data_IF_844341986890
#
_entry.id   IF_844341986890
#
_cell.length_a   1.000
_cell.length_b   1.000
_cell.length_c   1.000
_cell.angle_alpha   90.00
_cell.angle_beta   90.00
_cell.angle_gamma   90.00
#
_symmetry.space_group_name_H-M   'P 1'
#
loop_
_entity.id
_entity.type
_entity.pdbx_description
1 polymer ?
#
# COMPACT_ATOMS: atom_id res chain seq x y z
N UNK A 1 -28.65 46.67 14.15
CA UNK A 1 -28.21 45.73 13.47
C UNK A 1 -27.16 45.04 14.28
N UNK A 2 -27.94 43.66 14.84
CA UNK A 2 -27.45 42.88 15.61
C UNK A 2 -26.41 41.72 14.92
N UNK A 3 -25.09 41.52 14.71
CA UNK A 3 -24.18 41.13 14.51
C UNK A 3 -24.57 39.57 15.08
N UNK A 4 -24.97 38.65 14.41
CA UNK A 4 -24.89 36.77 14.62
C UNK A 4 -23.63 36.60 14.65
N UNK A 5 -23.50 36.25 15.99
CA UNK A 5 -21.80 35.41 15.68
C UNK A 5 -22.50 34.02 15.98
N UNK A 6 -22.17 33.14 14.93
CA UNK A 6 -22.85 31.30 15.03
C UNK A 6 -21.58 31.08 16.35
N UNK A 7 -22.30 29.75 17.10
CA UNK A 7 -21.41 29.13 18.02
C UNK A 7 -20.45 28.41 17.71
N UNK A 8 -19.38 28.52 17.96
CA UNK A 8 -17.75 27.68 17.85
C UNK A 8 -18.21 26.14 17.69
N UNK A 9 -18.78 25.94 17.16
CA UNK A 9 -19.04 24.57 16.15
C UNK A 9 -17.22 23.78 16.03
N UNK A 10 -16.74 22.84 17.04
CA UNK A 10 -15.57 22.03 16.52
C UNK A 10 -15.91 21.84 15.25
N UNK A 11 -14.33 22.41 14.27
CA UNK A 11 -14.30 22.00 13.09
C UNK A 11 -14.07 20.39 13.63
N UNK A 12 -15.31 19.73 12.20
CA UNK A 12 -14.92 17.90 12.22
C UNK A 12 -13.35 17.73 11.70
N UNK A 13 -13.01 17.15 12.70
CA UNK A 13 -11.63 16.19 12.49
C UNK A 13 -11.63 15.55 11.08
N UNK A 14 -10.57 16.27 10.19
CA UNK A 14 -10.56 15.52 8.95
C UNK A 14 -10.60 13.93 8.95
N UNK A 15 -11.57 13.40 7.97
CA UNK A 15 -11.38 12.20 7.94
C UNK A 15 -9.85 11.81 7.89
N UNK A 16 -9.95 9.89 8.46
CA UNK A 16 -8.55 9.85 8.47
C UNK A 16 -7.51 9.18 7.64
N UNK A 17 -8.02 9.18 6.09
CA UNK A 17 -7.12 9.20 4.79
C UNK A 17 -6.57 10.53 4.51
N UNK A 18 -7.41 11.65 5.05
CA UNK A 18 -6.96 12.80 4.89
C UNK A 18 -5.79 13.36 5.66
N UNK A 19 -5.96 13.33 6.95
CA UNK A 19 -5.00 13.13 8.33
C UNK A 19 -3.82 12.50 7.91
N UNK A 20 -3.67 10.96 7.44
CA UNK A 20 -2.67 10.39 6.87
C UNK A 20 -1.84 10.65 5.52
N UNK A 21 -2.91 11.53 4.83
CA UNK A 21 -2.15 12.67 2.97
C UNK A 21 -1.74 13.67 3.81
N UNK A 22 -2.05 14.60 5.41
CA UNK A 22 -1.22 15.45 5.69
C UNK A 22 0.01 15.21 5.98
N UNK A 23 -0.58 13.79 7.08
CA UNK A 23 1.25 13.86 7.89
C UNK A 23 2.38 13.71 6.84
N UNK A 24 1.99 13.16 5.53
CA UNK A 24 2.98 12.57 4.73
C UNK A 24 3.74 13.72 3.90
N UNK A 25 2.70 14.82 4.22
CA UNK A 25 3.15 16.27 3.50
C UNK A 25 4.23 17.00 4.65
N UNK A 26 4.11 16.89 5.48
CA UNK A 26 4.82 17.23 6.92
C UNK A 26 6.54 16.93 6.47
N UNK A 27 7.00 15.97 6.42
CA UNK A 27 8.17 15.25 6.26
C UNK A 27 8.46 16.09 4.59
N UNK A 28 9.96 16.44 5.02
CA UNK A 28 10.74 17.34 4.00
C UNK A 28 10.86 16.43 2.14
N UNK A 29 9.41 16.34 1.37
CA UNK A 29 9.12 15.91 0.46
C UNK A 29 9.21 14.40 0.36
N UNK A 30 8.73 13.71 -1.13
CA UNK A 30 8.42 12.27 -0.80
C UNK A 30 9.69 11.44 -1.57
N UNK A 31 9.95 10.28 -0.97
CA UNK A 31 11.51 9.24 -1.20
C UNK A 31 11.30 9.10 -3.07
N UNK A 32 12.20 9.91 -3.47
CA UNK A 32 12.17 9.62 -5.00
C UNK A 32 11.32 8.23 -6.01
N UNK A 33 11.91 6.88 -4.99
CA UNK A 33 11.81 5.59 -5.62
C UNK A 33 10.02 5.42 -5.05
N UNK A 34 9.79 6.06 -4.95
CA UNK A 34 8.34 6.15 -4.01
C UNK A 34 7.67 6.92 -5.79
N UNK A 35 7.53 7.93 -5.99
CA UNK A 35 7.46 8.84 -6.50
C UNK A 35 7.76 8.28 -7.73
N UNK A 36 8.23 7.22 -8.35
CA UNK A 36 8.84 6.63 -9.89
C UNK A 36 7.89 5.44 -9.72
N UNK A 37 7.94 4.50 -9.08
CA UNK A 37 7.44 3.51 -8.50
C UNK A 37 5.55 4.05 -8.96
N UNK A 38 4.74 4.76 -8.19
CA UNK A 38 3.83 5.16 -8.57
C UNK A 38 3.85 5.69 -10.23
N UNK A 39 4.28 6.40 -10.54
CA UNK A 39 4.57 6.84 -11.94
C UNK A 39 4.67 5.58 -12.96
N UNK A 40 4.76 4.28 -12.16
CA UNK A 40 4.81 3.34 -13.37
C UNK A 40 5.78 2.41 -13.43
N UNK A 41 7.22 2.75 -13.34
CA UNK A 41 8.64 2.65 -13.52
C UNK A 41 9.07 1.52 -12.99
N UNK A 42 8.07 0.62 -12.02
CA UNK A 42 8.25 -0.49 -11.49
C UNK A 42 8.45 -0.30 -9.87
N UNK A 43 8.78 -1.40 -9.07
CA UNK A 43 9.06 -1.58 -7.55
C UNK A 43 9.59 -0.60 -7.21
N UNK A 44 9.51 -0.56 -6.26
CA UNK A 44 10.90 0.67 -5.26
C UNK A 44 12.48 0.44 -5.28
N UNK A 45 12.23 -1.18 -5.72
CA UNK A 45 13.86 -1.47 -5.52
C UNK A 45 14.34 -1.63 -7.26
N UNK A 46 13.36 -1.57 -7.90
CA UNK A 46 13.94 -1.13 -9.39
C UNK A 46 14.38 0.11 -9.42
N UNK A 47 13.28 0.95 -9.24
CA UNK A 47 13.48 2.76 -9.04
C UNK A 47 14.56 3.05 -8.01
N UNK A 48 14.63 1.93 -7.16
CA UNK A 48 16.00 2.35 -6.77
C UNK A 48 17.52 1.90 -7.44
N UNK A 49 17.66 1.12 -8.31
CA UNK A 49 18.33 0.24 -9.29
C UNK A 49 18.44 1.67 -10.53
N UNK A 50 17.51 2.19 -10.98
CA UNK A 50 16.86 3.61 -11.32
C UNK A 50 18.37 4.46 -11.38
N UNK A 51 18.08 4.72 -9.94
CA UNK A 51 18.51 6.20 -9.67
C UNK A 51 20.51 5.86 -9.34
N UNK A 52 20.50 4.53 -8.90
CA UNK A 52 21.78 4.23 -8.36
C UNK A 52 22.85 4.05 -9.93
N UNK A 53 21.89 3.32 -10.96
CA UNK A 53 22.46 3.46 -12.34
C UNK A 53 22.48 4.91 -13.12
N UNK A 54 21.73 6.17 -12.08
CA UNK A 54 22.52 7.44 -12.48
C UNK A 54 21.69 7.64 -13.78
N UNK A 55 20.31 7.19 -13.82
CA UNK A 55 19.28 7.16 -15.08
C UNK A 55 18.06 8.53 -14.71
N UNK A 56 17.89 9.04 -13.21
CA UNK A 56 17.36 9.55 -12.77
C UNK A 56 17.95 10.83 -12.45
N UNK A 57 17.18 11.94 -12.74
CA UNK A 57 17.68 13.71 -12.62
C UNK A 57 16.64 14.26 -12.12
N UNK A 58 16.51 15.06 -11.10
CA UNK A 58 15.95 16.13 -10.32
C UNK A 58 16.53 17.67 -10.21
N UNK A 59 15.51 18.20 -11.16
CA UNK A 59 15.63 19.54 -11.30
C UNK A 59 17.65 19.50 -12.04
N UNK A 60 17.70 18.66 -13.09
CA UNK A 60 18.74 18.63 -13.98
C UNK A 60 20.18 17.98 -13.35
N UNK A 61 19.80 17.44 -12.47
CA UNK A 61 21.34 17.21 -11.37
C UNK A 61 20.50 15.54 -11.19
N UNK A 62 22.05 14.48 -11.48
CA UNK A 62 21.85 13.21 -10.65
C UNK A 62 21.14 12.69 -9.77
N UNK A 63 20.01 12.04 -9.36
CA UNK A 63 19.86 11.75 -8.23
C UNK A 63 20.88 10.81 -7.69
N UNK A 64 20.73 10.90 -6.45
CA UNK A 64 21.49 9.93 -5.38
C UNK A 64 19.97 8.92 -4.92
N UNK A 65 20.83 8.06 -3.82
CA UNK A 65 19.91 7.08 -3.25
C UNK A 65 19.56 7.57 -1.90
N UNK A 66 17.84 7.81 -1.63
CA UNK A 66 17.55 8.60 -0.30
C UNK A 66 16.99 9.93 -0.88
N UNK A 67 17.52 10.63 -2.23
CA UNK A 67 16.64 12.02 -2.57
C UNK A 67 14.97 11.61 -2.34
N UNK A 68 14.85 12.89 -1.61
CA UNK A 68 13.62 13.73 -1.53
C UNK A 68 13.23 14.22 -2.53
N UNK A 69 12.11 14.36 -2.61
CA UNK A 69 11.54 15.44 -4.43
C UNK A 69 9.99 15.51 -3.61
N UNK A 70 9.73 17.23 -4.43
CA UNK A 70 8.61 17.42 -3.73
C UNK A 70 7.46 17.48 -5.11
N UNK A 71 6.25 16.62 -5.88
CA UNK A 71 5.89 16.51 -6.92
C UNK A 71 5.21 17.32 -7.10
N UNK A 72 5.03 18.46 -7.09
CA UNK A 72 4.14 19.94 -7.47
C UNK A 72 5.36 20.45 -7.85
N UNK A 73 6.91 20.74 -7.62
CA UNK A 73 7.81 22.09 -7.71
C UNK A 73 8.90 20.81 -8.61
N UNK A 74 9.61 19.81 -8.44
CA UNK A 74 10.40 19.20 -8.90
C UNK A 74 10.37 18.80 -10.02
N UNK A 75 11.38 19.11 -11.28
CA UNK A 75 11.20 18.24 -12.65
C UNK A 75 12.21 17.15 -11.97
N UNK A 76 10.99 15.43 -12.50
CA UNK A 76 11.86 14.41 -12.32
C UNK A 76 11.59 14.12 -13.53
N UNK A 77 13.38 13.57 -14.25
CA UNK A 77 13.30 12.93 -15.59
C UNK A 77 14.07 11.42 -14.95
N UNK A 78 13.71 10.56 -16.29
CA UNK A 78 14.17 8.72 -16.47
C UNK A 78 14.66 9.13 -18.10
N UNK A 79 16.08 8.97 -17.95
CA UNK A 79 16.64 8.38 -19.40
C UNK A 79 16.42 9.90 -20.02
N UNK A 80 16.73 11.28 -19.46
CA UNK A 80 16.33 12.75 -20.17
C UNK A 80 14.90 12.74 -20.77
N UNK A 81 13.96 11.96 -20.33
CA UNK A 81 12.10 12.11 -20.04
C UNK A 81 12.11 12.21 -19.47
N UNK A 82 10.80 13.55 -19.00
CA UNK A 82 10.23 13.71 -18.16
C UNK A 82 9.36 12.48 -17.52
N UNK A 83 9.02 12.70 -16.04
CA UNK A 83 8.15 11.51 -15.63
C UNK A 83 6.46 12.33 -15.75
N UNK A 84 6.12 11.62 -16.29
CA UNK A 84 4.55 11.72 -16.57
C UNK A 84 3.71 12.49 -15.12
N UNK A 85 2.40 12.96 -15.68
CA UNK A 85 1.39 13.02 -14.57
C UNK A 85 1.45 11.74 -13.66
N UNK A 86 1.65 12.15 -12.73
CA UNK A 86 0.95 10.72 -11.31
C UNK A 86 -0.44 10.23 -11.21
N UNK A 87 -0.71 8.69 -11.79
CA UNK A 87 -1.58 8.56 -11.88
C UNK A 87 -2.42 8.56 -10.55
N UNK A 88 -4.24 8.92 -10.78
CA UNK A 88 -4.72 8.83 -9.78
C UNK A 88 -4.56 7.78 -8.87
N UNK A 89 -5.76 8.05 -7.75
CA UNK A 89 -5.39 6.59 -6.48
C UNK A 89 -6.58 5.76 -6.89
N UNK A 90 -6.13 4.43 -7.10
CA UNK A 90 -7.40 3.40 -7.67
C UNK A 90 -7.35 2.75 -6.31
N UNK A 91 -8.51 1.74 -6.26
CA UNK A 91 -8.75 0.82 -5.06
C UNK A 91 -9.70 -0.53 -5.71
N UNK A 92 -9.22 -1.36 -5.45
CA UNK A 92 -9.81 -3.06 -6.07
C UNK A 92 -10.56 -3.38 -5.05
N UNK A 93 -11.22 -3.90 -4.50
CA UNK A 93 -11.53 -4.87 -3.60
C UNK A 93 -12.04 -6.45 -4.24
N UNK A 94 -10.61 -7.16 -4.18
CA UNK A 94 -11.33 -8.70 -4.60
C UNK A 94 -11.56 -9.49 -3.85
N UNK A 95 -12.73 -10.53 -3.53
CA UNK A 95 -12.64 -11.68 -3.37
C UNK A 95 -11.81 -12.41 -4.01
N UNK A 96 -10.58 -12.82 -3.13
CA UNK A 96 -9.69 -13.88 -3.47
C UNK A 96 -9.91 -15.31 -3.97
N UNK A 97 -9.80 -15.91 -5.21
CA UNK A 97 -10.45 -17.11 -5.07
C UNK A 97 -9.54 -17.96 -5.00
N UNK A 98 -9.90 -19.57 -3.69
CA UNK A 98 -8.79 -20.58 -3.63
C UNK A 98 -7.97 -20.74 -5.20
N UNK A 99 -6.41 -20.94 -5.03
CA UNK A 99 -5.43 -21.36 -5.81
C UNK A 99 -4.47 -20.22 -6.66
N UNK A 100 -5.20 -18.54 -6.20
CA UNK A 100 -4.25 -17.84 -6.65
C UNK A 100 -3.57 -17.40 -5.39
N UNK A 101 -2.45 -16.55 -6.01
CA UNK A 101 -1.45 -16.59 -4.99
C UNK A 101 -1.48 -14.55 -5.33
N UNK A 102 -0.92 -14.30 -4.23
CA UNK A 102 -0.82 -13.03 -3.58
C UNK A 102 0.53 -12.68 -3.82
N UNK A 103 0.86 -12.23 -5.19
CA UNK A 103 2.67 -11.63 -5.61
C UNK A 103 2.74 -10.73 -6.40
N UNK A 104 3.29 -9.79 -6.65
CA UNK A 104 3.42 -8.61 -7.99
C UNK A 104 4.37 -9.41 -8.91
N UNK A 105 4.89 -10.45 -8.56
CA UNK A 105 5.22 -11.18 -9.79
C UNK A 105 5.29 -12.57 -9.26
N UNK A 106 4.74 -13.61 -10.56
CA UNK A 106 5.17 -14.78 -10.54
C UNK A 106 5.85 -15.41 -11.15
N UNK A 107 7.12 -15.99 -11.03
CA UNK A 107 8.54 -16.80 -11.39
C UNK A 107 7.42 -18.74 -12.09
N UNK A 108 6.71 -18.86 -11.55
CA UNK A 108 6.38 -20.36 -12.16
C UNK A 108 4.91 -20.23 -13.01
N UNK A 109 4.79 -19.25 -13.73
CA UNK A 109 3.41 -19.54 -14.48
C UNK A 109 2.51 -19.42 -13.59
N UNK A 110 1.92 -18.89 -12.43
CA UNK A 110 0.73 -19.13 -11.75
C UNK A 110 -0.31 -18.43 -11.99
N UNK A 111 -1.55 -17.97 -11.72
CA UNK A 111 -2.22 -17.49 -11.27
C UNK A 111 -2.64 -16.11 -10.62
N UNK A 112 -2.53 -15.22 -10.86
CA UNK A 112 -1.57 -14.01 -9.59
C UNK A 112 -3.41 -13.12 -8.92
N UNK A 113 -3.08 -12.56 -8.03
CA UNK A 113 -4.12 -11.54 -7.64
C UNK A 113 -4.41 -10.23 -8.38
N UNK A 114 -3.50 -10.13 -9.57
CA UNK A 114 -3.23 -8.95 -10.78
C UNK A 114 -3.88 -9.32 -11.38
N UNK A 115 -4.11 -10.84 -12.14
CA UNK A 115 -5.06 -11.11 -12.86
C UNK A 115 -6.40 -10.69 -13.11
N UNK A 116 -7.11 -10.24 -12.10
CA UNK A 116 -8.24 -9.73 -11.72
C UNK A 116 -8.34 -8.14 -12.03
N UNK A 117 -7.21 -7.55 -12.12
CA UNK A 117 -7.46 -6.18 -12.05
C UNK A 117 -6.77 -5.37 -13.47
N UNK A 118 -7.19 -4.20 -13.73
CA UNK A 118 -6.73 -3.43 -14.89
C UNK A 118 -5.07 -3.77 -14.82
N UNK A 119 -4.17 -3.68 -16.04
CA UNK A 119 -2.83 -3.73 -15.55
C UNK A 119 -2.36 -1.68 -15.22
N UNK A 120 -2.98 -1.24 -15.71
CA UNK A 120 -2.62 0.52 -15.62
C UNK A 120 -3.87 0.99 -14.54
N UNK A 121 -3.76 1.88 -13.49
CA UNK A 121 -2.34 1.84 -13.45
C UNK A 121 -2.03 0.68 -12.56
N UNK A 122 -0.62 0.48 -12.08
CA UNK A 122 0.15 -0.62 -11.24
C UNK A 122 -0.05 -0.25 -10.34
N UNK A 123 -1.08 -1.74 -9.48
CA UNK A 123 -1.43 -1.91 -8.21
C UNK A 123 -0.41 -2.82 -7.31
N UNK A 124 -0.74 -3.06 -5.84
CA UNK A 124 -0.28 -3.95 -5.37
C UNK A 124 -0.99 -4.31 -4.55
N UNK A 125 -1.30 -5.71 -3.62
CA UNK A 125 -2.43 -5.91 -2.30
C UNK A 125 -1.56 -5.60 -1.38
N UNK A 126 -2.74 -4.72 -0.34
CA UNK A 126 -2.63 -4.74 1.28
C UNK A 126 -2.74 -5.86 1.77
N UNK A 127 -1.41 -6.38 2.27
CA UNK A 127 -1.30 -7.28 2.88
C UNK A 127 -1.55 -8.52 2.16
N UNK A 128 -1.46 -9.86 2.34
CA UNK A 128 -1.89 -10.96 1.87
C UNK A 128 -2.35 -12.54 2.28
N UNK A 129 -3.55 -12.84 1.23
CA UNK A 129 -3.43 -13.94 1.59
C UNK A 129 -3.07 -15.33 0.78
N UNK A 130 -2.88 -16.75 1.79
CA UNK A 130 -2.39 -17.70 1.34
C UNK A 130 -2.78 -18.35 0.00
N UNK A 131 -1.94 -19.61 -0.94
CA UNK A 131 -2.96 -19.74 -1.90
C UNK A 131 -4.10 -20.08 -2.08
N UNK A 132 -4.13 -21.34 -0.41
CA UNK A 132 -5.09 -21.53 0.02
C UNK A 132 -6.48 -20.92 0.86
N UNK A 133 -5.95 -19.07 1.10
CA UNK A 133 -6.70 -18.58 1.59
C UNK A 133 -7.95 -17.86 0.62
N UNK A 134 -9.38 -17.95 0.84
CA UNK A 134 -10.26 -16.97 0.21
C UNK A 134 -10.57 -16.12 0.98
N UNK A 135 -11.23 -15.29 0.35
CA UNK A 135 -11.61 -13.80 1.29
C UNK A 135 -11.16 -12.60 0.44
N UNK A 136 -11.52 -11.26 1.54
CA UNK A 136 -11.58 -10.02 0.77
C UNK A 136 -9.76 -9.52 0.74
N UNK A 137 -9.49 -8.96 -0.13
CA UNK A 137 -8.10 -8.47 -0.52
C UNK A 137 -7.86 -7.43 -0.96
N UNK A 138 -7.63 -5.96 -0.60
CA UNK A 138 -7.89 -4.71 -1.33
C UNK A 138 -6.60 -5.04 -1.80
N UNK A 139 -6.08 -4.24 -3.33
CA UNK A 139 -5.58 -3.66 -4.47
C UNK A 139 -5.45 -2.76 -4.73
N UNK A 140 -4.47 -1.84 -4.64
CA UNK A 140 -4.14 -0.65 -4.60
C UNK A 140 -3.12 0.18 -4.86
N UNK A 141 -2.53 1.56 -5.66
CA UNK A 141 -1.42 2.25 -5.68
C UNK A 141 -1.34 2.93 -4.44
N UNK A 142 -2.55 3.26 -3.25
CA UNK A 142 -1.52 4.23 -2.55
C UNK A 142 -1.37 3.24 -1.34
N UNK A 143 0.00 3.70 -1.52
CA UNK A 143 0.94 3.19 -0.54
C UNK A 143 0.87 3.64 0.94
N UNK A 144 0.22 4.63 1.65
CA UNK A 144 0.17 5.56 2.81
C UNK A 144 -1.15 4.37 3.06
N UNK A 145 -2.42 4.03 2.24
CA UNK A 145 -3.65 3.55 3.01
C UNK A 145 -3.07 2.30 3.05
N UNK A 146 -2.11 1.62 2.28
CA UNK A 146 -1.32 0.34 2.56
C UNK A 146 -0.62 0.20 3.79
N UNK A 147 0.32 1.20 3.93
CA UNK A 147 0.90 1.32 5.24
C UNK A 147 0.13 1.40 6.29
N UNK A 148 -0.90 1.95 6.54
CA UNK A 148 -1.37 2.11 7.47
C UNK A 148 -2.72 0.57 7.84
N UNK A 149 -3.08 0.08 7.02
CA UNK A 149 -3.72 -0.80 7.04
C UNK A 149 -2.81 -2.26 7.44
N UNK A 150 -1.56 -1.95 7.32
CA UNK A 150 -0.58 -3.20 7.42
C UNK A 150 0.56 -3.42 8.67
N UNK A 151 0.70 -1.59 8.88
CA UNK A 151 2.18 -2.00 9.88
C UNK A 151 1.31 -1.56 11.16
N UNK A 152 1.89 -3.06 12.09
CA UNK A 152 1.23 -3.19 13.78
C UNK A 152 1.08 -1.68 14.20
N UNK A 153 1.94 -1.00 14.06
CA UNK A 153 1.66 -0.10 15.34
C UNK A 153 0.55 0.95 14.79
N UNK A 154 -0.21 0.73 14.14
CA UNK A 154 -1.62 1.18 13.49
C UNK A 154 -3.11 0.39 14.00
N UNK A 155 -2.79 -1.06 15.36
CA UNK A 155 -3.53 -1.30 15.66
C UNK A 155 -4.86 -1.82 14.73
N UNK A 156 -4.85 -2.49 13.24
CA UNK A 156 -6.02 -2.34 12.62
C UNK A 156 -5.80 -3.91 13.01
N UNK A 157 -7.56 -4.26 13.72
CA UNK A 157 -7.81 -5.93 13.99
C UNK A 157 -7.98 -6.38 12.65
N UNK A 158 -7.53 -7.97 12.79
CA UNK A 158 -7.32 -9.17 11.28
C UNK A 158 -7.93 -9.72 11.92
N UNK A 159 -9.16 -10.24 11.35
CA UNK A 159 -10.34 -11.56 11.98
C UNK A 159 -10.35 -12.30 11.07
N UNK A 160 -10.11 -13.67 11.16
CA UNK A 160 -9.78 -14.84 10.83
C UNK A 160 -10.82 -16.51 11.28
N UNK A 161 -11.30 -16.86 10.04
CA UNK A 161 -12.24 -18.05 10.63
C UNK A 161 -11.57 -19.03 9.90
N UNK A 162 -10.91 -20.08 10.46
CA UNK A 162 -10.26 -21.22 10.28
C UNK A 162 -11.27 -22.47 10.49
N UNK A 163 -11.24 -23.18 9.40
CA UNK A 163 -12.19 -24.83 9.11
C UNK A 163 -10.89 -25.51 9.73
N UNK A 164 -10.79 -26.46 10.64
CA UNK A 164 -9.80 -27.55 11.12
C UNK A 164 -10.24 -28.34 11.17
N UNK A 165 -9.54 -29.88 10.70
CA UNK A 165 -9.88 -30.75 10.81
C UNK A 165 -9.42 -31.64 12.32
N UNK A 166 -10.22 -31.85 13.22
CA UNK A 166 -10.25 -32.60 14.69
C UNK A 166 -10.97 -34.08 14.78
N UNK A 167 -10.47 -34.61 15.43
CA UNK A 167 -10.73 -36.41 15.91
C UNK A 167 -12.14 -35.19 15.83
N UNK A 168 -13.25 -36.87 16.44
CA UNK A 168 -14.89 -36.90 16.61
C UNK A 168 -14.63 -36.09 17.88
N UNK A 169 -14.17 -35.70 19.16
CA UNK A 169 -14.31 -35.04 19.99
C UNK A 169 -14.24 -33.20 19.88
N UNK A 170 -14.31 -33.03 18.42
CA UNK A 170 -13.81 -31.09 18.59
C UNK A 170 -12.07 -30.89 18.58
N UNK A 171 -11.99 -29.81 18.64
CA UNK A 171 -11.08 -28.96 19.05
C UNK A 171 -10.14 -29.50 20.24
N UNK A 172 -9.08 -29.66 20.74
CA UNK A 172 -9.01 -29.96 22.32
C UNK A 172 -8.96 -28.65 23.05
N UNK A 173 -9.56 -28.78 24.07
CA UNK A 173 -9.60 -27.43 25.11
C UNK A 173 -8.10 -26.67 25.12
N UNK A 174 -6.81 -27.62 25.57
CA UNK A 174 -5.61 -27.29 25.64
C UNK A 174 -5.58 -26.57 24.43
N UNK A 175 -5.39 -26.95 22.99
CA UNK A 175 -4.99 -26.34 22.05
C UNK A 175 -6.06 -25.01 21.98
N UNK A 176 -6.98 -24.91 22.47
CA UNK A 176 -7.87 -23.38 22.32
C UNK A 176 -7.01 -22.35 23.45
N UNK A 177 -7.12 -22.87 24.46
CA UNK A 177 -6.49 -22.47 25.61
C UNK A 177 -5.18 -21.77 24.98
N UNK A 178 -4.16 -22.73 24.48
CA UNK A 178 -2.69 -21.90 23.98
C UNK A 178 -2.77 -20.81 22.99
N UNK A 179 -3.55 -21.08 22.07
CA UNK A 179 -4.18 -20.10 20.76
C UNK A 179 -4.88 -18.91 21.83
N UNK A 180 -5.18 -18.76 23.08
CA UNK A 180 -5.90 -17.58 22.98
C UNK A 180 -4.87 -17.21 24.59
N UNK A 181 -4.00 -17.51 24.86
CA UNK A 181 -2.46 -17.27 25.53
C UNK A 181 -1.28 -16.83 25.04
N UNK A 182 -1.31 -17.06 23.68
CA UNK A 182 -0.80 -16.94 22.33
C UNK A 182 0.82 -17.81 22.63
N UNK A 183 1.21 -17.89 21.14
CA UNK A 183 2.18 -19.07 20.56
C UNK A 183 3.50 -18.36 20.49
N UNK A 184 4.70 -19.11 21.41
CA UNK A 184 5.68 -18.88 20.78
C UNK A 184 6.71 -19.00 19.66
#
# INVERSE_FOLDING_TARGET
>A
MSSFTPPGGAVPEPPLWEQIANDARLADGERLQKVLARAGFGSRRVCENLIEDGRVDVNGDVAVLGRRVNVDTDIIEVDGAPVGVLPGLVYYLLNKPEGVVTTMVDTHGRETVLDYVPSEPRVFSVGRLDIDTTGLLILTNDGQLTQFLTHPSHGVEKEYIAEVECGTNGVPNGALRHLRDGVE
#
